data_IF_723313786933
#
_entry.id   IF_723313786933
#
_cell.length_a   1.000
_cell.length_b   1.000
_cell.length_c   1.000
_cell.angle_alpha   90.00
_cell.angle_beta   90.00
_cell.angle_gamma   90.00
#
_symmetry.space_group_name_H-M   'P 1'
#
loop_
_entity.id
_entity.type
_entity.pdbx_description
1 polymer ?
#
# COMPACT_ATOMS: atom_id res chain seq x y z
N UNK A 1 37.21 18.30 -7.56
CA UNK A 1 36.23 18.25 -6.37
C UNK A 1 34.96 17.73 -7.02
N UNK A 2 34.55 16.81 -6.43
CA UNK A 2 33.46 15.45 -6.61
C UNK A 2 32.50 15.96 -6.46
N UNK A 3 31.29 16.69 -6.52
CA UNK A 3 29.95 17.18 -6.18
C UNK A 3 28.94 16.12 -6.21
N UNK A 4 28.95 15.14 -7.20
CA UNK A 4 28.12 13.81 -7.30
C UNK A 4 27.77 13.33 -5.78
N UNK A 5 28.46 13.74 -4.97
CA UNK A 5 28.31 13.30 -3.56
C UNK A 5 26.78 13.60 -2.64
N UNK A 6 26.37 14.70 -3.27
CA UNK A 6 25.08 15.60 -2.51
C UNK A 6 24.03 14.44 -2.23
N UNK A 7 24.21 13.65 -1.76
CA UNK A 7 22.40 13.11 -1.05
C UNK A 7 21.83 12.16 -1.95
N UNK A 8 22.29 11.13 -2.40
CA UNK A 8 21.01 9.62 -2.83
C UNK A 8 20.34 9.72 -0.93
N UNK A 9 19.44 10.37 -0.72
CA UNK A 9 18.61 10.13 -0.02
C UNK A 9 18.22 8.39 -0.04
N UNK A 10 18.72 7.58 1.20
CA UNK A 10 18.39 6.23 1.07
C UNK A 10 17.00 5.97 0.70
N UNK A 11 16.50 5.77 -0.46
CA UNK A 11 15.05 5.26 -0.89
C UNK A 11 14.44 4.67 0.03
N UNK A 12 13.16 4.90 0.84
CA UNK A 12 12.91 4.28 1.77
C UNK A 12 12.25 3.04 1.31
N UNK A 13 12.23 1.64 2.36
CA UNK A 13 11.84 0.11 2.28
C UNK A 13 10.90 0.24 1.82
N UNK A 14 10.41 -0.58 0.80
CA UNK A 14 8.65 -0.81 0.33
C UNK A 14 7.96 -0.81 1.33
N UNK A 15 8.22 -2.25 2.16
CA UNK A 15 7.90 -2.35 3.18
C UNK A 15 7.50 -1.36 4.25
N UNK A 16 8.62 -0.63 5.12
CA UNK A 16 8.23 0.67 5.37
C UNK A 16 7.00 1.52 5.20
N UNK A 17 7.19 1.84 3.64
CA UNK A 17 6.12 2.42 3.15
C UNK A 17 5.01 1.89 3.24
N UNK A 18 4.81 0.80 2.96
CA UNK A 18 3.40 -0.36 2.76
C UNK A 18 2.89 -0.37 4.40
N UNK A 19 3.92 -0.23 5.38
CA UNK A 19 3.52 -0.36 6.84
C UNK A 19 2.68 0.94 7.09
N UNK A 20 3.50 2.13 6.69
CA UNK A 20 2.62 3.49 6.71
C UNK A 20 0.84 3.84 6.17
N UNK A 21 0.81 2.86 4.80
CA UNK A 21 -0.25 3.24 4.53
C UNK A 21 -1.11 2.73 4.81
N UNK A 22 -0.64 1.31 4.98
CA UNK A 22 -1.63 -0.03 6.41
C UNK A 22 -2.16 0.70 7.58
N UNK A 23 -1.15 1.36 7.98
CA UNK A 23 -1.54 2.42 9.53
C UNK A 23 -2.20 3.65 9.16
N UNK A 24 -2.50 4.10 8.41
CA UNK A 24 -3.44 5.45 7.72
C UNK A 24 -4.92 4.50 8.04
N UNK A 25 -5.09 3.20 7.39
CA UNK A 25 -6.60 2.94 7.48
C UNK A 25 -7.21 2.47 8.51
N UNK A 26 -6.21 1.95 9.78
CA UNK A 26 -6.56 1.57 10.92
C UNK A 26 -7.30 2.41 11.87
N UNK A 27 -7.87 2.37 12.40
CA UNK A 27 -8.58 3.28 13.48
C UNK A 27 -7.81 3.53 14.69
N UNK A 28 -7.30 2.42 14.78
CA UNK A 28 -6.20 2.78 16.33
C UNK A 28 -4.85 2.28 15.98
N UNK A 29 -3.95 2.81 15.28
CA UNK A 29 -2.32 3.19 14.67
C UNK A 29 -1.43 2.46 15.70
N UNK A 30 -1.81 2.58 17.05
CA UNK A 30 -0.84 1.52 17.72
C UNK A 30 -1.16 0.17 18.50
N UNK A 31 -2.40 -0.09 18.28
CA UNK A 31 -3.09 -1.75 18.80
C UNK A 31 -2.27 -2.26 17.31
N UNK A 32 -2.40 -4.09 17.71
CA UNK A 32 -1.78 -4.80 16.88
C UNK A 32 -3.10 -5.38 16.31
N UNK A 33 -3.13 -5.32 15.05
CA UNK A 33 -4.63 -5.50 14.35
C UNK A 33 -5.09 -7.65 13.79
N UNK A 34 -5.76 -7.76 13.57
CA UNK A 34 -6.21 -8.93 13.71
C UNK A 34 -5.50 -9.20 12.52
N UNK A 35 -5.34 -10.35 11.98
CA UNK A 35 -4.44 -10.49 10.44
C UNK A 35 -5.54 -10.89 9.35
N UNK A 36 -7.20 -10.79 9.42
CA UNK A 36 -7.71 -9.77 8.51
C UNK A 36 -7.83 -8.55 8.18
N UNK A 37 -7.52 -7.83 9.00
CA UNK A 37 -7.52 -6.12 9.08
C UNK A 37 -5.98 -5.90 8.76
N UNK A 38 -5.02 -6.68 8.88
CA UNK A 38 -3.80 -6.24 8.63
C UNK A 38 -3.76 -6.82 6.83
N UNK A 39 -3.95 -7.77 6.63
CA UNK A 39 -4.25 -8.43 4.95
C UNK A 39 -5.12 -7.33 4.09
N UNK A 40 -6.65 -7.09 4.64
CA UNK A 40 -6.66 -5.92 4.21
C UNK A 40 -6.24 -4.69 4.27
N UNK A 41 -5.59 -4.06 5.10
CA UNK A 41 -5.16 -2.68 4.67
C UNK A 41 -3.82 -2.73 4.22
N UNK A 42 -3.03 -3.96 4.15
CA UNK A 42 -2.25 -4.23 2.87
C UNK A 42 -2.62 -4.39 1.37
N UNK A 43 -3.79 -4.56 1.14
CA UNK A 43 -4.61 -5.13 -0.07
C UNK A 43 -4.89 -3.61 -0.25
N UNK A 44 -5.32 -2.94 0.70
CA UNK A 44 -5.90 -1.39 0.48
C UNK A 44 -4.59 -0.71 -0.61
N UNK A 45 -3.66 -0.51 0.42
CA UNK A 45 -2.26 -0.34 0.49
C UNK A 45 -1.66 -0.43 -1.42
N UNK A 46 -2.07 -1.90 -1.50
CA UNK A 46 -1.29 -2.10 -2.55
C UNK A 46 -2.54 -1.45 -3.62
N UNK A 47 -3.70 -1.31 -3.69
CA UNK A 47 -4.25 -1.29 -5.10
C UNK A 47 -4.07 0.32 -5.13
N UNK A 48 -4.11 1.10 -3.77
CA UNK A 48 -3.98 2.43 -4.12
C UNK A 48 -2.33 2.95 -4.63
N UNK A 49 -1.18 2.06 -3.86
CA UNK A 49 -0.32 2.24 -4.55
C UNK A 49 0.02 2.12 -6.03
N UNK A 50 -0.26 1.07 -6.86
CA UNK A 50 -0.15 0.75 -8.00
C UNK A 50 -1.22 1.90 -9.06
N UNK A 51 -2.63 1.90 -8.45
CA UNK A 51 -3.38 2.80 -9.36
C UNK A 51 -2.65 4.07 -9.22
N UNK A 52 -1.98 4.91 -8.24
CA UNK A 52 -1.26 5.53 -8.52
C UNK A 52 -0.33 6.00 -9.27
N UNK A 53 0.27 4.70 -9.83
CA UNK A 53 1.29 5.12 -10.94
C UNK A 53 0.75 4.46 -11.96
N UNK A 54 -0.72 4.73 -12.09
CA UNK A 54 -0.98 4.16 -13.29
C UNK A 54 -1.03 2.60 -13.57
N UNK A 55 -0.86 1.60 -12.88
CA UNK A 55 -1.37 0.69 -13.01
C UNK A 55 -3.18 0.07 -13.00
N UNK A 56 -3.48 -0.90 -13.23
CA UNK A 56 -4.76 -1.19 -12.78
C UNK A 56 -4.83 -2.29 -11.89
N UNK A 57 -5.15 -1.98 -10.99
CA UNK A 57 -5.62 -2.82 -9.79
C UNK A 57 -7.32 -2.79 -9.83
N UNK A 58 -8.38 -3.71 -10.38
CA UNK A 58 -9.09 -3.89 -10.57
C UNK A 58 -10.46 -3.69 -9.18
N UNK A 59 -11.31 -2.86 -8.99
CA UNK A 59 -12.18 -2.64 -7.58
C UNK A 59 -13.21 -4.19 -7.55
N UNK A 60 -13.04 -5.05 -8.63
CA UNK A 60 -13.83 -6.85 -8.83
C UNK A 60 -12.60 -7.58 -8.15
N UNK A 61 -11.41 -7.57 -8.59
CA UNK A 61 -10.34 -8.39 -7.44
C UNK A 61 -10.14 -7.47 -5.80
N UNK A 62 -10.08 -6.88 -5.89
CA UNK A 62 -10.20 -5.76 -4.46
C UNK A 62 -11.49 -6.51 -3.66
N UNK A 63 -12.35 -6.10 -3.94
CA UNK A 63 -13.69 -6.49 -3.52
C UNK A 63 -14.02 -7.89 -3.63
N UNK A 64 -13.59 -8.79 -4.10
CA UNK A 64 -12.89 -10.43 -4.30
C UNK A 64 -12.10 -10.24 -2.83
N UNK A 65 -11.47 -10.29 -2.64
CA UNK A 65 -10.29 -10.74 -1.77
C UNK A 65 -10.78 -10.40 -0.49
N UNK A 66 -11.32 -8.65 -0.06
CA UNK A 66 -12.02 -8.19 1.06
C UNK A 66 -13.13 -9.34 1.62
N UNK A 67 -13.58 -9.42 0.74
CA UNK A 67 -14.87 -10.87 0.98
C UNK A 67 -14.32 -11.58 1.75
N UNK A 68 -13.06 -12.31 1.46
CA UNK A 68 -12.82 -13.51 2.16
C UNK A 68 -12.48 -13.46 3.24
N UNK A 69 -11.89 -12.10 3.33
CA UNK A 69 -11.27 -11.59 4.72
C UNK A 69 -13.26 -10.98 5.84
N UNK A 70 -13.50 -10.86 5.58
CA UNK A 70 -15.19 -10.39 5.98
C UNK A 70 -15.66 -11.67 6.63
N UNK A 71 -15.68 -12.80 5.59
CA UNK A 71 -15.89 -13.54 5.71
C UNK A 71 -15.34 -14.84 7.14
N UNK A 72 -14.16 -14.77 6.75
CA UNK A 72 -12.98 -15.15 8.00
C UNK A 72 -13.27 -14.51 9.43
N UNK A 73 -13.70 -12.72 8.89
CA UNK A 73 -13.68 -12.06 10.41
C UNK A 73 -14.85 -11.19 10.20
N UNK A 74 -15.97 -11.49 10.81
CA UNK A 74 -17.21 -10.72 10.71
C UNK A 74 -16.37 -9.14 11.19
N UNK A 75 -15.87 -9.41 12.48
CA UNK A 75 -15.28 -8.09 12.76
C UNK A 75 -14.54 -7.34 12.57
N UNK A 76 -14.20 -7.58 11.22
CA UNK A 76 -12.86 -6.71 10.61
C UNK A 76 -13.08 -5.27 10.57
N UNK A 77 -14.20 -4.66 9.93
CA UNK A 77 -14.79 -3.71 10.05
C UNK A 77 -14.62 -3.17 11.11
N UNK A 78 -14.26 -3.15 12.29
CA UNK A 78 -14.25 -2.50 13.90
C UNK A 78 -12.75 -1.82 13.75
N UNK A 79 -11.92 -2.85 13.04
CA UNK A 79 -10.23 -2.51 13.08
C UNK A 79 -10.07 -0.95 12.22
N UNK A 80 -10.79 -1.20 10.69
CA UNK A 80 -10.39 -0.11 9.85
C UNK A 80 -11.44 1.05 10.29
N UNK A 81 -11.10 2.51 10.02
CA UNK A 81 -11.93 3.59 10.29
C UNK A 81 -12.76 3.80 9.49
N UNK A 82 -13.00 2.72 8.28
CA UNK A 82 -14.36 2.68 7.33
C UNK A 82 -14.62 1.20 6.61
N UNK A 83 -15.95 1.46 6.18
CA UNK A 83 -16.59 0.09 5.39
C UNK A 83 -16.54 0.64 4.02
N UNK A 84 -16.00 2.15 3.67
CA UNK A 84 -15.81 2.40 2.44
C UNK A 84 -14.44 1.99 1.54
N UNK A 85 -14.31 0.84 1.09
CA UNK A 85 -13.08 0.24 0.99
C UNK A 85 -12.39 1.33 -0.12
N UNK A 86 -13.26 1.99 -1.05
CA UNK A 86 -12.64 2.75 -1.94
C UNK A 86 -12.78 4.12 -1.24
N UNK A 87 -13.01 4.40 -0.61
CA UNK A 87 -12.96 6.33 -0.13
C UNK A 87 -11.12 5.64 0.37
N UNK A 88 -10.92 4.86 1.27
CA UNK A 88 -9.89 4.60 2.11
C UNK A 88 -8.98 4.49 0.45
N UNK A 89 -8.98 3.85 -0.31
CA UNK A 89 -8.12 3.52 -1.27
C UNK A 89 -7.64 4.86 -2.14
N UNK A 90 -8.82 6.15 -2.12
CA UNK A 90 -8.77 7.29 -2.68
C UNK A 90 -7.72 8.34 -1.56
N UNK A 91 -8.06 8.47 -0.26
CA UNK A 91 -7.10 8.87 0.70
C UNK A 91 -5.43 8.30 0.80
N UNK A 92 -5.57 6.77 0.30
CA UNK A 92 -4.07 6.00 0.61
C UNK A 92 -3.53 6.80 -0.82
N UNK A 93 -4.30 6.86 -2.49
CA UNK A 93 -3.63 7.47 -3.53
C UNK A 93 -3.44 8.70 -3.31
N UNK A 94 -4.25 10.05 -2.38
CA UNK A 94 -3.69 11.01 -2.33
C UNK A 94 -2.42 11.23 -1.39
N UNK A 95 -2.11 10.42 0.12
CA UNK A 95 -1.37 9.85 0.86
C UNK A 95 -0.13 10.05 0.20
N UNK A 96 -0.47 8.89 -0.73
CA UNK A 96 0.76 8.36 -1.78
C UNK A 96 1.58 9.89 -2.59
N UNK A 97 0.74 10.48 -3.10
CA UNK A 97 1.29 11.65 -4.02
C UNK A 97 1.80 12.40 -3.57
N UNK A 98 1.23 12.96 -2.00
CA UNK A 98 1.77 13.95 -1.37
C UNK A 98 3.70 13.64 -0.72
N UNK A 99 3.46 12.46 -0.38
CA UNK A 99 4.65 11.66 0.45
C UNK A 99 5.23 11.40 -0.44
N UNK A 100 5.21 10.61 -1.65
CA UNK A 100 6.06 10.04 -2.28
C UNK A 100 5.67 10.04 -3.80
N UNK A 101 5.69 11.36 -4.37
CA UNK A 101 5.58 12.03 -5.35
C UNK A 101 6.31 10.95 -6.92
N UNK A 102 7.36 11.04 -6.53
CA UNK A 102 8.83 10.88 -7.21
C UNK A 102 8.59 9.18 -7.60
N UNK A 103 8.18 8.30 -6.59
CA UNK A 103 8.33 7.03 -6.44
C UNK A 103 7.63 6.38 -7.67
N UNK A 104 7.77 5.39 -8.28
CA UNK A 104 7.45 5.14 -9.66
C UNK A 104 7.12 3.76 -9.51
N UNK A 105 7.57 2.96 -7.77
CA UNK A 105 7.90 1.14 -8.31
C UNK A 105 6.55 0.84 -8.28
N UNK A 106 6.41 -0.38 -9.09
CA UNK A 106 4.93 -0.90 -9.50
C UNK A 106 6.10 -2.18 -8.67
N UNK A 107 4.65 -2.50 -7.65
CA UNK A 107 4.01 -3.51 -6.55
C UNK A 107 4.12 -4.70 -7.32
N UNK A 108 4.54 -6.07 -7.20
CA UNK A 108 4.48 -7.12 -7.72
C UNK A 108 3.62 -8.13 -6.57
N UNK A 109 4.27 -8.13 -5.46
CA UNK A 109 3.66 -8.85 -4.31
C UNK A 109 3.64 -8.52 -3.16
N UNK A 110 2.60 -7.94 -2.49
CA UNK A 110 2.25 -7.37 -1.06
C UNK A 110 1.21 -8.26 -0.24
N UNK A 111 1.94 -8.42 1.10
CA UNK A 111 1.40 -9.48 1.98
C UNK A 111 2.65 -9.63 3.29
N UNK A 112 1.60 -10.80 4.48
CA UNK A 112 2.53 -10.92 5.30
C UNK A 112 3.72 -12.17 5.37
N UNK A 113 5.11 -12.26 5.43
CA UNK A 113 5.79 -13.53 6.10
C UNK A 113 5.97 -13.71 6.89
N UNK A 114 5.99 -14.41 8.15
CA UNK A 114 6.41 -15.01 9.19
C UNK A 114 6.39 -13.40 10.56
N UNK A 115 5.08 -13.10 10.04
CA UNK A 115 5.15 -11.98 10.87
C UNK A 115 5.16 -10.45 10.52
N UNK A 116 6.19 -10.40 9.56
CA UNK A 116 6.63 -9.26 8.50
C UNK A 116 6.14 -9.10 7.46
N UNK A 117 6.00 -7.32 7.20
CA UNK A 117 5.38 -6.98 5.62
C UNK A 117 6.55 -7.67 4.71
N UNK A 118 5.89 -8.40 3.66
CA UNK A 118 6.95 -8.54 2.25
C UNK A 118 6.28 -7.91 1.46
N UNK A 119 7.23 -7.16 0.79
CA UNK A 119 6.88 -6.06 -0.47
C UNK A 119 7.85 -6.67 -1.73
N UNK A 120 7.57 -7.38 -3.34
CA UNK A 120 8.51 -7.34 -4.22
C UNK A 120 7.91 -6.21 -4.96
N UNK A 121 9.20 -5.43 -5.90
CA UNK A 121 8.09 -4.49 -6.51
C UNK A 121 9.45 -4.76 -7.99
N UNK A 122 9.12 -3.77 -9.10
CA UNK A 122 9.81 -3.38 -10.50
C UNK A 122 9.96 -1.86 -10.65
N UNK A 123 11.22 -1.58 -11.13
CA UNK A 123 11.30 -0.42 -11.55
C UNK A 123 10.08 0.17 -12.67
N UNK A 124 9.44 0.87 -13.24
CA UNK A 124 8.57 0.99 -13.75
C UNK A 124 8.85 0.62 -15.56
N UNK A 125 8.43 0.49 -16.59
CA UNK A 125 9.43 0.29 -17.88
C UNK A 125 9.71 1.52 -18.26
N UNK A 126 10.79 1.53 -19.35
CA UNK A 126 11.82 2.89 -19.77
C UNK A 126 10.95 3.88 -20.25
N UNK A 127 9.86 3.57 -21.01
CA UNK A 127 9.15 4.34 -21.69
C UNK A 127 8.40 5.70 -21.04
N UNK A 128 7.79 5.62 -19.68
CA UNK A 128 7.09 6.32 -18.92
C UNK A 128 7.97 6.89 -18.54
N UNK A 129 9.33 7.07 -18.28
CA UNK A 129 10.34 7.97 -17.50
C UNK A 129 10.88 9.14 -18.82
N UNK A 130 10.22 9.23 -19.55
CA UNK A 130 10.73 9.98 -20.92
C UNK A 130 9.69 11.14 -21.53
N UNK A 131 8.62 11.27 -20.71
CA UNK A 131 6.63 11.70 -21.50
C UNK A 131 7.31 13.24 -19.86
#
# INVERSE_FOLDING_TARGET
MNVEKHMRKKQKKMSQIFKELALTVMKDQKSIPSSEAAHTALLLANAAWNRANGEEFTDHECKRIIRKFEKSRRSLWIELRSRDWKALINELIQYKNENYPEDKRIVVVCGMREGNIHVEWKQPPESIMKA
#
